data_IF_173896549263
#
_entry.id   IF_173896549263
#
_cell.length_a   1.000
_cell.length_b   1.000
_cell.length_c   1.000
_cell.angle_alpha   90.00
_cell.angle_beta   90.00
_cell.angle_gamma   90.00
#
_symmetry.space_group_name_H-M   'P 1'
#
loop_
_entity.id
_entity.type
_entity.pdbx_description
1 polymer ?
#
# COMPACT_ATOMS: atom_id res chain seq x y z
N UNK A 1 -15.06 26.80 2.40
CA UNK A 1 -16.35 25.68 2.16
C UNK A 1 -16.34 24.58 1.18
N UNK A 2 -15.68 25.47 0.03
CA UNK A 2 -15.57 24.33 -1.19
C UNK A 2 -14.58 22.97 -0.88
N UNK A 3 -13.32 23.27 0.15
CA UNK A 3 -12.63 22.23 0.13
C UNK A 3 -13.00 21.14 0.96
N UNK A 4 -13.83 21.77 2.35
CA UNK A 4 -14.34 20.09 3.07
C UNK A 4 -15.44 19.60 2.74
N UNK A 5 -15.79 20.57 1.40
CA UNK A 5 -17.38 19.39 0.65
C UNK A 5 -16.68 18.61 -0.31
N UNK A 6 -15.40 18.63 -1.03
CA UNK A 6 -14.95 18.01 -1.54
C UNK A 6 -14.37 16.65 -0.37
N UNK A 7 -13.91 16.82 0.79
CA UNK A 7 -13.68 16.10 1.76
C UNK A 7 -14.94 14.86 1.84
N UNK A 8 -15.85 15.78 2.13
CA UNK A 8 -17.39 15.00 2.69
C UNK A 8 -18.16 13.97 1.37
N UNK A 9 -17.72 14.90 -0.11
CA UNK A 9 -18.13 13.94 -0.82
C UNK A 9 -17.49 12.99 -1.50
N UNK A 10 -16.39 13.18 -1.10
CA UNK A 10 -15.22 11.36 -1.51
C UNK A 10 -15.65 10.67 -0.58
N UNK A 11 -15.90 11.14 0.85
CA UNK A 11 -16.06 9.97 2.04
C UNK A 11 -17.86 9.27 1.70
N UNK A 12 -19.01 10.06 1.82
CA UNK A 12 -19.41 9.60 0.94
C UNK A 12 -19.85 8.69 0.07
N UNK A 13 -19.16 9.21 -0.68
CA UNK A 13 -19.07 8.41 -2.32
C UNK A 13 -18.49 7.27 -2.33
N UNK A 14 -17.14 7.12 -1.58
CA UNK A 14 -16.34 5.94 -1.21
C UNK A 14 -17.03 4.91 -0.46
N UNK A 15 -18.03 5.52 0.48
CA UNK A 15 -18.96 4.04 1.10
C UNK A 15 -19.86 3.85 0.61
N UNK A 16 -20.87 4.43 0.30
CA UNK A 16 -21.66 4.17 -0.51
C UNK A 16 -21.77 3.31 -1.84
N UNK A 17 -20.37 3.50 -2.49
CA UNK A 17 -19.50 3.00 -3.46
C UNK A 17 -19.30 1.11 -2.71
N UNK A 18 -18.84 1.04 -2.08
CA UNK A 18 -18.32 -0.03 -0.98
C UNK A 18 -19.76 -1.12 -0.48
N UNK A 19 -20.69 -0.41 0.01
CA UNK A 19 -21.84 -0.83 0.16
C UNK A 19 -22.43 -1.39 -0.83
N UNK A 20 -23.23 -0.85 -2.06
CA UNK A 20 -23.79 -1.10 -3.03
C UNK A 20 -23.15 -2.48 -3.34
N UNK A 21 -21.60 -2.82 -3.21
CA UNK A 21 -21.19 -4.08 -3.40
C UNK A 21 -20.79 -4.78 -2.42
N UNK A 22 -22.17 -5.20 -1.57
CA UNK A 22 -22.25 -5.55 -0.43
C UNK A 22 -20.61 -5.58 0.76
N UNK A 23 -19.78 -4.47 0.63
CA UNK A 23 -18.77 -4.85 1.68
C UNK A 23 -19.53 -4.23 2.89
N UNK A 24 -18.82 -4.65 4.32
CA UNK A 24 -19.51 -4.42 5.57
C UNK A 24 -18.36 -3.54 5.91
N UNK A 25 -18.89 -2.56 6.46
CA UNK A 25 -18.21 -1.23 7.23
C UNK A 25 -17.97 -2.12 8.56
N UNK A 26 -16.33 -1.72 9.42
CA UNK A 26 -15.71 -2.73 10.19
C UNK A 26 -15.35 -1.60 10.79
N UNK A 27 -15.33 -1.29 12.09
CA UNK A 27 -14.02 -0.53 12.87
C UNK A 27 -13.18 -1.43 13.64
N UNK A 28 -12.04 -1.49 13.82
CA UNK A 28 -10.95 -1.92 14.28
C UNK A 28 -10.00 -1.51 15.47
N UNK A 29 -9.53 -2.02 16.33
CA UNK A 29 -8.97 -1.07 17.79
C UNK A 29 -7.60 -0.14 16.63
N UNK A 30 -8.02 1.14 17.17
CA UNK A 30 -6.76 2.07 16.51
C UNK A 30 -5.33 1.62 17.59
N UNK A 31 -6.17 1.05 19.19
CA UNK A 31 -5.11 0.92 20.01
C UNK A 31 -4.35 -0.67 19.96
N UNK A 32 -3.05 -0.65 19.88
CA UNK A 32 -2.58 -2.54 19.61
C UNK A 32 -1.61 -2.69 20.85
N UNK A 33 -1.25 -4.03 20.93
CA UNK A 33 -0.08 -4.39 22.44
C UNK A 33 1.11 -4.62 20.94
N UNK A 34 2.38 -4.11 21.17
CA UNK A 34 3.60 -3.97 20.49
C UNK A 34 4.42 -4.75 19.73
N UNK A 35 3.53 -5.82 19.06
CA UNK A 35 3.84 -6.88 18.47
C UNK A 35 3.62 -6.73 17.12
N UNK A 36 2.58 -5.82 16.18
CA UNK A 36 2.11 -6.51 15.08
C UNK A 36 2.34 -5.92 14.33
N UNK A 37 3.85 -5.66 13.75
CA UNK A 37 4.02 -6.12 12.36
C UNK A 37 3.45 -4.81 11.14
N UNK A 38 3.63 -3.79 11.29
CA UNK A 38 3.54 -3.10 10.14
C UNK A 38 5.08 -2.61 9.83
N UNK A 39 5.46 -2.73 8.97
CA UNK A 39 7.01 -2.07 8.57
C UNK A 39 7.14 -0.67 8.77
N UNK A 40 6.50 0.16 9.32
CA UNK A 40 6.09 1.63 9.79
C UNK A 40 6.66 1.88 11.15
N UNK A 41 7.86 2.94 11.43
CA UNK A 41 7.90 2.85 13.33
C UNK A 41 5.77 3.40 14.28
N UNK A 42 5.74 1.98 14.55
CA UNK A 42 4.56 2.39 15.61
C UNK A 42 4.50 3.39 16.76
N UNK A 43 3.72 4.34 16.74
CA UNK A 43 4.12 5.08 18.09
C UNK A 43 3.46 4.35 19.29
N UNK A 44 4.94 4.85 20.53
CA UNK A 44 4.41 4.11 21.42
C UNK A 44 4.14 5.26 22.69
N UNK A 45 2.63 4.54 23.03
CA UNK A 45 1.85 5.64 24.13
C UNK A 45 1.86 5.00 25.47
N UNK A 46 2.47 5.32 26.54
CA UNK A 46 1.52 4.96 27.89
C UNK A 46 0.55 4.70 28.28
N UNK A 47 0.00 3.34 28.84
CA UNK A 47 -1.83 3.61 29.09
C UNK A 47 -2.02 3.27 30.82
N UNK A 48 -2.03 4.55 31.35
CA UNK A 48 -2.39 4.47 32.65
C UNK A 48 -3.15 3.03 33.38
N UNK A 49 -3.87 2.86 32.30
CA UNK A 49 -4.99 1.82 32.52
C UNK A 49 -4.58 0.46 32.83
N UNK A 50 -3.46 -0.16 32.41
CA UNK A 50 -2.72 -1.34 32.16
C UNK A 50 -1.29 -0.95 32.18
N UNK A 51 -0.41 -1.80 33.07
CA UNK A 51 0.82 -1.55 32.92
C UNK A 51 2.09 -2.41 31.85
N UNK A 52 1.03 -2.05 30.82
CA UNK A 52 1.53 -2.71 29.41
C UNK A 52 1.62 -1.52 28.45
N UNK A 53 2.96 -0.89 27.80
CA UNK A 53 2.96 -0.46 26.70
C UNK A 53 1.75 -0.72 25.21
N UNK A 54 1.18 -0.06 25.07
CA UNK A 54 0.38 0.62 23.30
C UNK A 54 1.13 0.96 22.47
N UNK A 55 0.88 0.23 21.23
CA UNK A 55 1.08 0.89 20.30
C UNK A 55 -0.05 1.25 19.03
N UNK A 56 0.08 2.27 18.73
CA UNK A 56 -0.62 3.33 17.50
C UNK A 56 -0.47 2.37 16.38
N UNK A 57 -1.37 2.00 15.29
CA UNK A 57 -1.00 1.26 14.21
C UNK A 57 -1.21 1.64 13.35
N UNK A 58 -1.09 0.79 11.98
CA UNK A 58 -1.21 1.07 10.38
C UNK A 58 -1.71 -0.08 9.79
N UNK A 59 -3.21 -0.47 9.95
CA UNK A 59 -3.12 -1.46 8.88
C UNK A 59 -3.28 -2.82 9.11
N UNK A 60 -3.21 -3.50 10.41
CA UNK A 60 -3.03 -4.74 10.97
C UNK A 60 -4.10 -5.20 11.38
N UNK A 61 -5.11 -4.75 12.10
CA UNK A 61 -6.20 -5.69 12.50
C UNK A 61 -7.46 -5.94 11.39
N UNK A 62 -7.27 -5.53 10.27
CA UNK A 62 -8.12 -5.71 9.41
C UNK A 62 -7.72 -7.53 8.49
N UNK A 63 -6.17 -7.41 9.13
CA UNK A 63 -5.68 -9.14 8.95
C UNK A 63 -6.26 -9.95 10.04
N UNK A 64 -6.41 -9.64 10.99
CA UNK A 64 -6.79 -10.50 12.41
C UNK A 64 -8.55 -10.96 12.13
N UNK A 65 -9.64 -9.53 11.59
CA UNK A 65 -10.54 -9.82 11.68
C UNK A 65 -11.32 -10.94 10.35
N UNK A 66 -9.73 -11.21 9.21
CA UNK A 66 -10.06 -11.80 8.25
C UNK A 66 -10.16 -13.04 9.00
N UNK A 67 -10.63 -13.40 10.00
CA UNK A 67 -10.63 -14.79 10.75
C UNK A 67 -12.60 -14.76 10.99
N UNK A 68 -13.40 -14.23 10.65
CA UNK A 68 -14.71 -14.46 10.96
C UNK A 68 -15.62 -14.93 9.86
N UNK A 69 -15.28 -15.28 8.79
CA UNK A 69 -15.92 -15.82 7.81
C UNK A 69 -16.27 -14.77 6.78
N UNK A 70 -16.44 -13.15 6.95
CA UNK A 70 -16.80 -12.66 6.33
C UNK A 70 -15.88 -12.12 5.47
N UNK A 71 -16.55 -12.06 3.83
CA UNK A 71 -16.47 -12.67 2.34
C UNK A 71 -15.65 -10.99 2.14
N UNK A 72 -16.30 -9.40 2.41
CA UNK A 72 -15.83 -8.51 1.68
C UNK A 72 -16.48 -7.48 2.99
N UNK A 73 -15.16 -6.59 3.27
CA UNK A 73 -14.99 -5.74 4.46
C UNK A 73 -14.19 -4.60 4.03
N UNK A 74 -14.29 -3.24 4.94
CA UNK A 74 -13.78 -2.38 4.60
C UNK A 74 -14.10 -1.30 5.83
N UNK A 75 -12.81 -0.86 5.91
CA UNK A 75 -12.58 0.04 7.18
C UNK A 75 -12.11 1.72 6.72
N UNK A 76 -12.83 2.44 7.32
CA UNK A 76 -12.05 4.07 6.90
C UNK A 76 -11.33 4.74 8.75
N UNK A 77 -10.18 4.90 8.37
CA UNK A 77 -9.81 4.53 9.66
C UNK A 77 -8.46 6.04 9.61
N UNK A 78 -8.28 6.65 10.78
CA UNK A 78 -7.21 7.36 11.13
C UNK A 78 -5.83 6.58 11.40
N UNK A 79 -4.78 6.94 11.10
CA UNK A 79 -3.84 5.87 10.83
C UNK A 79 -2.65 6.96 11.07
N UNK A 80 -1.38 6.90 11.65
CA UNK A 80 -0.31 7.30 12.15
C UNK A 80 1.07 6.59 12.02
N UNK A 81 1.87 7.92 11.42
CA UNK A 81 3.05 7.63 10.76
C UNK A 81 4.46 8.39 11.69
N UNK A 82 5.23 7.83 12.38
CA UNK A 82 5.95 8.76 12.80
C UNK A 82 7.48 9.23 12.50
N UNK A 83 7.50 8.44 11.13
CA UNK A 83 8.60 9.06 10.20
C UNK A 83 8.22 9.93 9.14
N UNK A 84 6.87 10.57 8.67
CA UNK A 84 6.70 11.05 8.26
C UNK A 84 6.72 12.54 8.22
N UNK A 85 6.60 12.58 9.89
CA UNK A 85 6.28 14.53 10.23
C UNK A 85 6.01 14.13 11.99
N UNK A 86 6.44 15.34 12.41
CA UNK A 86 5.93 15.27 14.17
C UNK A 86 4.40 16.22 14.17
N UNK A 87 3.34 15.15 14.81
CA UNK A 87 2.10 15.35 15.63
C UNK A 87 2.01 16.80 15.59
N UNK A 88 0.57 17.24 14.90
CA UNK A 88 0.10 16.18 14.40
C UNK A 88 0.19 15.93 13.14
N UNK A 89 0.70 16.69 12.45
CA UNK A 89 1.29 16.27 10.89
C UNK A 89 1.35 14.67 10.48
N UNK A 90 1.55 13.64 11.49
CA UNK A 90 1.73 12.17 11.25
C UNK A 90 0.63 11.89 10.85
N UNK A 91 -0.90 11.96 11.22
CA UNK A 91 -1.58 11.80 11.27
C UNK A 91 -2.72 11.51 10.00
N UNK A 92 -3.07 10.54 9.17
CA UNK A 92 -3.67 10.31 7.60
C UNK A 92 -4.43 9.70 7.82
N UNK A 93 -5.44 9.57 6.75
CA UNK A 93 -6.94 8.93 6.48
C UNK A 93 -6.57 7.78 5.37
N UNK A 94 -6.78 6.14 5.98
CA UNK A 94 -6.78 5.26 5.06
C UNK A 94 -8.24 4.68 4.71
N UNK A 95 -8.98 4.36 3.37
CA UNK A 95 -9.55 3.32 3.48
C UNK A 95 -8.44 1.74 3.14
N UNK A 96 -8.74 1.21 3.96
CA UNK A 96 -8.51 -0.71 3.81
C UNK A 96 -9.88 -1.33 3.16
N UNK A 97 -9.51 -1.77 2.41
CA UNK A 97 -10.69 -3.42 2.26
C UNK A 97 -10.20 -4.48 1.76
N UNK A 98 -10.94 -5.60 2.25
CA UNK A 98 -10.23 -6.87 1.80
C UNK A 98 -11.75 -7.96 1.16
N UNK A 99 -10.98 -8.58 0.12
CA UNK A 99 -12.25 -9.51 -0.53
C UNK A 99 -11.39 -10.92 -0.39
N UNK A 100 -12.18 -11.99 -0.33
CA UNK A 100 -11.77 -13.46 -0.57
C UNK A 100 -12.43 -13.57 -1.61
N UNK A 101 -11.69 -14.82 -2.34
CA UNK A 101 -12.10 -15.50 -3.78
C UNK A 101 -11.69 -14.63 -4.83
N UNK A 102 -10.70 -13.56 -4.29
CA UNK A 102 -9.88 -12.36 -5.21
C UNK A 102 -8.46 -12.41 -4.95
N UNK A 103 -7.73 -12.03 -6.37
CA UNK A 103 -6.43 -11.51 -6.10
C UNK A 103 -5.58 -10.40 -6.59
N UNK A 104 -4.58 -9.33 -6.35
CA UNK A 104 -4.32 -8.73 -6.45
C UNK A 104 -4.73 -8.02 -7.45
N UNK A 105 -4.86 -8.16 -9.03
CA UNK A 105 -5.26 -7.95 -10.14
C UNK A 105 -6.85 -7.98 -9.83
N UNK A 106 -7.48 -8.27 -9.63
CA UNK A 106 -9.22 -7.90 -9.28
C UNK A 106 -9.11 -6.83 -8.56
N UNK A 107 -8.47 -6.65 -7.65
CA UNK A 107 -8.68 -5.30 -6.47
C UNK A 107 -7.74 -3.93 -7.82
N UNK A 108 -7.05 -3.87 -8.66
CA UNK A 108 -7.48 -2.22 -9.28
C UNK A 108 -8.35 -2.24 -10.10
N UNK A 109 -9.15 -3.32 -10.47
CA UNK A 109 -10.34 -2.62 -11.10
C UNK A 109 -11.37 -1.67 -9.94
N UNK A 110 -11.63 -2.63 -8.93
CA UNK A 110 -12.44 -1.93 -7.63
C UNK A 110 -12.23 -0.53 -7.35
N UNK A 111 -10.30 -0.43 -7.25
CA UNK A 111 -9.84 0.86 -6.88
C UNK A 111 -9.85 1.92 -7.90
N UNK A 112 -9.86 1.39 -9.49
CA UNK A 112 -10.19 2.19 -10.59
C UNK A 112 -11.22 2.93 -10.41
N UNK A 113 -12.46 2.38 -9.94
CA UNK A 113 -13.47 2.49 -9.86
C UNK A 113 -13.90 3.95 -8.61
N UNK A 114 -13.45 3.19 -7.10
CA UNK A 114 -13.08 4.11 -6.36
C UNK A 114 -13.29 5.55 -6.89
N UNK A 115 -12.04 5.85 -6.74
CA UNK A 115 -11.18 6.86 -7.90
C UNK A 115 -12.57 8.06 -8.42
N UNK A 116 -12.74 7.03 -9.78
CA UNK A 116 -13.31 7.35 -10.50
C UNK A 116 -15.37 8.48 -9.52
N UNK A 117 -15.33 7.63 -8.73
CA UNK A 117 -16.51 7.73 -8.12
C UNK A 117 -16.50 8.69 -7.36
N UNK A 118 -15.35 8.79 -6.51
CA UNK A 118 -14.61 10.39 -5.97
C UNK A 118 -14.27 11.58 -7.16
N UNK A 119 -13.81 11.36 -8.23
CA UNK A 119 -14.11 12.24 -8.85
C UNK A 119 -15.48 12.92 -9.36
N UNK A 120 -16.18 11.54 -9.97
CA UNK A 120 -17.54 12.31 -9.64
C UNK A 120 -18.33 13.06 -9.26
N UNK A 121 -18.24 12.61 -7.45
CA UNK A 121 -18.75 13.28 -6.86
C UNK A 121 -18.30 14.61 -6.11
N UNK A 122 -17.16 15.07 -7.03
CA UNK A 122 -16.36 16.08 -6.45
C UNK A 122 -16.97 17.35 -7.66
N UNK A 123 -16.56 16.24 -8.79
CA UNK A 123 -17.02 17.46 -9.93
C UNK A 123 -18.16 17.19 -10.67
N UNK A 124 -18.57 16.37 -10.43
CA UNK A 124 -20.13 15.71 -11.40
C UNK A 124 -19.76 15.28 -12.76
N UNK A 125 -18.59 14.74 -12.84
CA UNK A 125 -17.54 13.96 -14.23
C UNK A 125 -16.54 13.52 -13.19
N UNK A 126 -16.18 12.27 -14.85
CA UNK A 126 -15.32 11.58 -14.72
C UNK A 126 -13.72 12.62 -14.73
N UNK A 127 -14.07 13.78 -15.06
CA UNK A 127 -12.71 14.35 -15.66
C UNK A 127 -12.03 15.35 -15.03
N UNK A 128 -10.49 15.01 -14.31
CA UNK A 128 -9.96 15.72 -13.23
C UNK A 128 -8.96 16.75 -14.23
N UNK A 129 -9.54 17.98 -13.70
CA UNK A 129 -8.83 19.39 -14.18
C UNK A 129 -7.85 19.93 -13.00
N UNK A 130 -6.48 19.23 -13.51
CA UNK A 130 -5.54 19.64 -12.37
C UNK A 130 -5.08 21.52 -12.40
N UNK A 131 -5.43 22.18 -11.69
CA UNK A 131 -4.98 23.82 -12.10
C UNK A 131 -3.27 23.58 -12.33
N UNK A 132 -2.93 22.85 -11.87
CA UNK A 132 -0.88 23.32 -11.92
C UNK A 132 -0.25 23.01 -13.36
N UNK A 133 -0.52 22.90 -14.27
CA UNK A 133 -0.46 22.92 -15.43
C UNK A 133 0.46 21.70 -16.23
N UNK A 134 -0.02 20.85 -15.53
CA UNK A 134 0.61 19.12 -15.57
C UNK A 134 -0.56 18.83 -16.45
N UNK A 135 -1.78 19.57 -16.95
CA UNK A 135 -2.57 18.73 -18.08
C UNK A 135 -3.78 18.42 -17.84
N UNK A 136 -4.97 18.21 -18.02
CA UNK A 136 -5.98 17.94 -18.08
C UNK A 136 -5.70 16.56 -17.70
N UNK A 137 -7.03 15.65 -16.80
CA UNK A 137 -6.70 14.37 -17.15
C UNK A 137 -7.91 13.66 -17.06
N UNK A 138 -8.29 12.66 -17.54
CA UNK A 138 -9.76 12.26 -17.30
C UNK A 138 -9.81 10.41 -16.43
N UNK A 139 -10.57 10.55 -15.25
CA UNK A 139 -10.02 9.49 -14.56
C UNK A 139 -10.81 8.53 -15.28
N UNK A 140 -11.93 8.54 -16.09
CA UNK A 140 -12.29 7.24 -16.70
C UNK A 140 -11.01 6.67 -17.54
N UNK A 141 -10.13 7.29 -18.27
CA UNK A 141 -9.04 6.95 -19.44
C UNK A 141 -8.81 5.27 -18.33
N UNK A 142 -8.26 4.47 -19.52
CA UNK A 142 -7.57 2.89 -19.20
C UNK A 142 -6.03 3.48 -18.60
N UNK A 143 -6.05 2.73 -17.25
CA UNK A 143 -4.58 3.15 -16.73
C UNK A 143 -3.65 2.31 -17.21
N UNK A 144 -2.25 3.01 -17.25
CA UNK A 144 -1.29 1.87 -17.45
C UNK A 144 -0.85 1.01 -16.76
N UNK A 145 -0.54 -0.08 -16.77
CA UNK A 145 0.10 -1.22 -16.05
C UNK A 145 1.44 -1.68 -16.36
N UNK A 146 2.30 -1.33 -15.60
CA UNK A 146 3.78 -1.79 -15.79
C UNK A 146 4.16 -2.57 -15.00
N UNK A 147 5.20 -3.65 -14.89
CA UNK A 147 5.78 -4.10 -14.04
C UNK A 147 6.89 -2.87 -13.48
N UNK A 148 7.06 -2.84 -11.91
CA UNK A 148 8.55 -2.40 -11.76
C UNK A 148 9.62 -2.41 -12.18
N UNK A 149 10.62 -3.53 -12.79
CA UNK A 149 11.29 -4.44 -13.30
C UNK A 149 11.10 -3.56 -14.56
N UNK A 150 9.61 -3.73 -15.28
CA UNK A 150 10.01 -2.79 -16.73
C UNK A 150 10.01 -1.37 -16.71
N UNK A 151 9.29 -0.60 -15.58
CA UNK A 151 9.47 0.59 -15.34
C UNK A 151 10.72 1.13 -14.81
N UNK A 152 11.36 0.66 -14.54
CA UNK A 152 12.92 0.55 -14.10
C UNK A 152 13.70 0.58 -15.13
N UNK A 153 13.64 -0.42 -15.82
CA UNK A 153 14.56 -0.72 -16.70
C UNK A 153 14.28 0.81 -18.23
N UNK A 154 13.10 0.79 -18.40
CA UNK A 154 12.47 1.88 -18.66
C UNK A 154 13.30 3.35 -18.40
N UNK A 155 13.48 3.62 -17.10
CA UNK A 155 14.00 5.01 -16.28
C UNK A 155 15.60 4.66 -16.67
N UNK A 156 16.32 3.31 -16.23
CA UNK A 156 17.19 3.62 -16.27
C UNK A 156 17.88 3.26 -17.68
N UNK A 157 17.25 3.56 -18.91
CA UNK A 157 17.72 3.08 -20.15
C UNK A 157 18.50 2.17 -20.61
N UNK A 158 18.11 1.09 -19.67
CA UNK A 158 19.03 -0.34 -19.66
C UNK A 158 18.11 -1.55 -19.59
N UNK A 159 18.44 -2.55 -19.85
CA UNK A 159 17.30 -3.92 -19.99
C UNK A 159 17.17 -4.64 -18.49
N UNK A 160 16.54 -4.22 -17.71
CA UNK A 160 16.42 -4.84 -16.30
C UNK A 160 15.26 -5.77 -16.69
N UNK A 161 15.65 -7.02 -15.76
CA UNK A 161 15.05 -8.47 -15.39
C UNK A 161 14.87 -8.68 -14.01
N UNK A 162 13.81 -9.37 -13.65
CA UNK A 162 13.72 -9.87 -12.72
C UNK A 162 15.39 -10.53 -12.24
N UNK A 163 16.12 -11.55 -13.34
CA UNK A 163 17.24 -12.12 -12.98
C UNK A 163 18.52 -11.32 -12.98
N UNK A 164 18.45 -9.82 -13.86
CA UNK A 164 19.86 -9.19 -13.88
C UNK A 164 20.51 -9.16 -12.50
N UNK A 165 21.92 -9.04 -12.93
CA UNK A 165 22.73 -9.67 -11.58
C UNK A 165 22.78 -8.21 -10.74
N UNK A 166 23.57 -8.28 -9.81
CA UNK A 166 23.69 -7.65 -8.53
C UNK A 166 24.29 -6.46 -9.25
N UNK A 167 25.87 -6.83 -9.85
CA UNK A 167 27.07 -5.78 -10.41
C UNK A 167 25.97 -4.70 -11.67
N UNK A 168 25.28 -5.45 -12.33
CA UNK A 168 24.71 -4.68 -13.36
C UNK A 168 23.96 -3.67 -13.00
N UNK A 169 23.01 -4.36 -11.93
CA UNK A 169 22.15 -3.12 -11.44
C UNK A 169 22.97 -1.99 -10.61
N UNK A 170 23.73 -2.48 -10.24
CA UNK A 170 24.38 -1.38 -9.42
C UNK A 170 25.47 -0.45 -9.99
N UNK A 171 25.64 -0.83 -11.28
CA UNK A 171 26.41 -0.09 -12.32
C UNK A 171 25.49 1.07 -12.92
N UNK A 172 24.47 0.62 -13.11
CA UNK A 172 23.20 0.75 -13.90
C UNK A 172 22.85 1.99 -13.06
N UNK A 173 22.33 1.74 -11.70
CA UNK A 173 22.47 2.25 -10.70
C UNK A 173 23.14 3.89 -10.83
N UNK A 174 24.24 3.46 -10.55
CA UNK A 174 25.71 4.31 -10.32
C UNK A 174 25.88 5.67 -11.32
N UNK A 175 25.59 5.09 -12.54
CA UNK A 175 25.56 6.04 -13.88
C UNK A 175 24.18 7.39 -13.47
N UNK A 176 23.62 6.54 -13.13
CA UNK A 176 22.00 8.49 -12.51
C UNK A 176 22.43 8.70 -11.75
N UNK A 177 23.31 8.24 -10.56
CA UNK A 177 23.81 9.28 -9.06
C UNK A 177 22.84 8.41 -8.39
N UNK A 178 22.58 7.49 -8.71
CA UNK A 178 21.51 6.67 -7.32
C UNK A 178 22.72 5.79 -6.35
N UNK A 179 22.67 6.17 -5.26
CA UNK A 179 23.41 5.94 -4.47
C UNK A 179 22.90 4.72 -3.57
N UNK A 180 23.74 3.29 -3.51
CA UNK A 180 23.19 2.32 -3.32
C UNK A 180 23.72 2.08 -1.13
N UNK A 181 22.12 1.61 -0.81
CA UNK A 181 22.35 1.91 0.72
C UNK A 181 23.49 0.60 0.75
N UNK A 182 24.18 0.55 2.62
CA UNK A 182 25.36 -0.10 2.48
C UNK A 182 24.78 -1.91 2.44
N UNK A 183 25.29 -2.83 2.10
CA UNK A 183 25.00 -4.37 1.81
C UNK A 183 23.52 -4.23 1.05
N UNK A 184 22.91 -3.01 -0.05
CA UNK A 184 21.92 -3.57 -0.51
C UNK A 184 21.77 -4.88 -1.21
N UNK A 185 20.50 -5.59 -1.15
CA UNK A 185 20.47 -6.34 -2.25
C UNK A 185 20.05 -5.70 -3.46
N UNK A 186 19.90 -7.04 -4.33
CA UNK A 186 19.85 -6.62 -5.54
C UNK A 186 18.38 -6.09 -5.64
N UNK A 187 17.09 -6.53 -5.19
CA UNK A 187 15.81 -6.14 -4.91
C UNK A 187 15.57 -4.61 -4.03
N UNK A 188 16.44 -4.21 -3.13
CA UNK A 188 16.45 -2.92 -2.34
C UNK A 188 17.06 -1.96 -3.66
N UNK A 189 18.15 -2.18 -4.34
CA UNK A 189 18.50 -1.42 -5.33
C UNK A 189 17.21 -1.08 -6.62
N UNK A 190 16.77 -2.60 -7.45
CA UNK A 190 15.46 -2.24 -7.78
C UNK A 190 14.46 -1.25 -7.27
N UNK A 191 14.46 -1.35 -6.06
CA UNK A 191 13.39 -0.58 -4.93
C UNK A 191 13.54 0.94 -5.00
N UNK A 192 15.17 1.11 -5.15
CA UNK A 192 15.53 2.50 -5.35
C UNK A 192 15.57 3.44 -5.92
N UNK A 193 15.94 2.19 -7.16
CA UNK A 193 15.44 3.08 -8.55
C UNK A 193 13.99 3.38 -8.78
N UNK A 194 13.24 2.71 -8.47
CA UNK A 194 11.64 3.19 -8.66
C UNK A 194 11.62 4.00 -7.71
N UNK A 195 11.49 4.03 -6.45
CA UNK A 195 11.54 5.40 -5.42
C UNK A 195 12.06 6.43 -6.09
N UNK A 196 13.32 6.60 -6.80
CA UNK A 196 13.93 7.67 -7.06
C UNK A 196 13.67 8.58 -8.12
N UNK A 197 13.35 7.60 -9.77
CA UNK A 197 13.16 7.75 -10.59
C UNK A 197 11.92 7.41 -11.19
N UNK A 198 11.06 6.77 -11.28
CA UNK A 198 9.28 5.88 -11.37
C UNK A 198 8.55 6.74 -10.93
N UNK A 199 8.42 6.74 -9.53
CA UNK A 199 7.55 7.12 -8.76
C UNK A 199 7.40 8.51 -9.05
N UNK A 200 8.33 9.62 -8.46
CA UNK A 200 8.86 10.86 -9.05
C UNK A 200 8.32 11.60 -10.49
N UNK A 201 8.72 10.36 -11.67
CA UNK A 201 8.25 10.77 -13.01
C UNK A 201 6.94 10.80 -13.41
N UNK A 202 5.92 9.71 -12.45
CA UNK A 202 4.35 9.28 -13.03
C UNK A 202 3.67 10.75 -12.80
N UNK A 203 3.40 10.92 -14.27
CA UNK A 203 2.34 12.04 -14.54
C UNK A 203 1.06 11.45 -14.38
N UNK A 204 0.73 10.41 -15.15
CA UNK A 204 -0.57 10.05 -14.89
C UNK A 204 -0.70 8.39 -14.02
N UNK A 205 -2.14 8.63 -13.71
CA UNK A 205 -2.46 7.11 -12.64
C UNK A 205 -2.02 6.10 -13.64
N UNK A 206 -1.14 5.21 -12.79
CA UNK A 206 -0.31 3.96 -13.08
C UNK A 206 -0.87 3.12 -12.14
N UNK A 207 -0.51 1.56 -12.31
CA UNK A 207 -0.72 0.47 -11.65
C UNK A 207 1.10 0.27 -12.01
N UNK A 208 1.66 0.10 -10.86
CA UNK A 208 3.09 -0.57 -11.06
C UNK A 208 3.09 -1.78 -10.43
N UNK A 209 3.03 -3.45 -11.02
CA UNK A 209 3.14 -4.61 -10.49
C UNK A 209 4.33 -5.03 -10.19
N UNK A 210 4.04 -6.46 -9.45
CA UNK A 210 5.00 -7.52 -9.48
C UNK A 210 6.30 -7.15 -8.71
N UNK A 211 6.46 -6.35 -7.22
CA UNK A 211 7.04 -6.34 -6.82
C UNK A 211 8.05 -7.09 -6.23
N UNK A 212 9.47 -7.19 -6.47
CA UNK A 212 10.33 -8.05 -5.85
C UNK A 212 9.69 -8.69 -4.19
N UNK A 213 9.97 -9.79 -4.21
CA UNK A 213 9.32 -10.44 -2.68
C UNK A 213 9.73 -9.89 -1.25
N UNK A 214 10.97 -9.43 -1.79
CA UNK A 214 11.73 -9.12 -0.36
C UNK A 214 11.52 -8.13 0.12
N UNK A 215 11.08 -6.54 -0.75
CA UNK A 215 10.04 -5.76 -0.23
C UNK A 215 8.66 -5.84 0.05
N UNK A 216 8.02 -6.71 -0.09
CA UNK A 216 6.90 -7.66 0.12
C UNK A 216 6.68 -8.78 0.81
N UNK A 217 7.28 -8.47 2.51
CA UNK A 217 6.98 -9.50 3.31
C UNK A 217 5.75 -10.75 3.74
N UNK A 218 4.78 -9.74 3.58
CA UNK A 218 3.07 -9.74 3.90
C UNK A 218 2.59 -10.48 2.74
N UNK A 219 3.01 -10.57 1.52
CA UNK A 219 2.35 -10.56 0.38
C UNK A 219 2.71 -11.94 -0.26
N UNK A 220 1.45 -12.48 -0.78
CA UNK A 220 1.60 -13.76 -1.69
C UNK A 220 2.55 -13.68 -2.69
N UNK A 221 3.33 -15.12 -2.87
CA UNK A 221 4.54 -15.08 -3.36
C UNK A 221 3.74 -14.76 -5.41
N UNK A 222 4.24 -14.32 -6.70
CA UNK A 222 3.99 -14.39 -7.57
C UNK A 222 3.84 -16.12 -8.06
N UNK A 223 2.70 -16.19 -8.74
CA UNK A 223 2.49 -17.69 -9.35
C UNK A 223 3.42 -18.13 -10.11
N UNK A 224 3.76 -17.30 -10.83
CA UNK A 224 4.84 -17.52 -12.10
C UNK A 224 6.11 -17.66 -11.56
N UNK A 225 6.35 -16.50 -10.92
CA UNK A 225 7.69 -16.12 -10.84
C UNK A 225 8.14 -15.59 -9.09
N UNK A 226 9.22 -17.11 -8.53
CA UNK A 226 9.61 -16.63 -7.01
C UNK A 226 9.66 -15.47 -6.47
N UNK A 227 11.08 -15.05 -7.55
CA UNK A 227 11.28 -13.42 -7.31
C UNK A 227 10.28 -12.49 -6.99
N UNK A 228 9.20 -12.82 -7.58
CA UNK A 228 8.33 -11.52 -6.89
C UNK A 228 7.06 -12.06 -6.25
N UNK A 229 6.38 -10.91 -6.26
CA UNK A 229 4.88 -10.73 -5.22
C UNK A 229 3.38 -10.29 -5.93
N UNK A 230 2.46 -10.74 -5.67
CA UNK A 230 1.51 -10.77 -6.01
C UNK A 230 1.14 -9.35 -5.43
N UNK A 231 1.54 -7.90 -6.00
CA UNK A 231 1.44 -6.27 -5.67
C UNK A 231 1.22 -5.52 -6.56
N UNK A 232 0.70 -4.64 -5.93
CA UNK A 232 0.54 -3.61 -7.14
C UNK A 232 0.47 -2.32 -6.52
N UNK A 233 1.19 -1.38 -6.71
CA UNK A 233 0.91 0.29 -6.37
C UNK A 233 0.75 0.99 -7.38
N UNK A 234 -0.45 1.96 -6.64
CA UNK A 234 -1.34 3.04 -7.54
C UNK A 234 -0.49 4.24 -7.75
N UNK A 235 0.36 5.19 -8.69
CA UNK A 235 1.04 6.41 -8.63
C UNK A 235 0.35 6.92 -9.63
N UNK A 236 0.45 8.49 -9.35
CA UNK A 236 0.08 9.10 -10.32
C UNK A 236 0.35 10.30 -9.42
N UNK A 237 0.79 11.78 -10.46
CA UNK A 237 1.61 12.86 -10.03
C UNK A 237 2.40 12.96 -9.16
N UNK A 238 3.41 11.75 -9.35
CA UNK A 238 4.89 11.54 -8.34
C UNK A 238 4.57 11.10 -7.00
N UNK A 239 3.00 10.74 -6.44
CA UNK A 239 2.70 9.89 -5.00
C UNK A 239 1.91 8.37 -5.88
N UNK A 240 2.20 7.94 -4.57
CA UNK A 240 1.67 6.35 -4.66
C UNK A 240 0.49 6.46 -3.95
N UNK A 241 -0.61 6.67 -4.62
CA UNK A 241 -2.38 6.65 -3.69
C UNK A 241 -2.66 5.75 -3.43
N UNK A 242 -2.34 4.14 -3.96
CA UNK A 242 -3.01 3.23 -3.19
C UNK A 242 -2.00 2.23 -3.29
N UNK A 243 -2.37 1.14 -2.49
CA UNK A 243 -1.12 -0.03 -2.65
C UNK A 243 -2.23 -1.33 -2.42
N UNK A 244 -2.50 -2.88 -3.21
CA UNK A 244 -2.66 -3.99 -2.64
C UNK A 244 -1.94 -5.26 -3.13
N UNK A 245 -2.39 -6.23 -2.22
CA UNK A 245 -1.92 -7.86 -2.11
C UNK A 245 -2.43 -8.75 -2.27
N UNK A 246 -2.33 -10.15 -3.33
CA UNK A 246 -2.88 -11.10 -2.59
C UNK A 246 -2.41 -11.90 -1.22
N UNK A 247 -3.00 -11.87 -0.37
CA UNK A 247 -2.84 -12.33 0.80
C UNK A 247 -2.03 -14.14 1.08
N UNK A 248 -1.29 -13.90 1.92
CA UNK A 248 -0.86 -15.32 1.90
C UNK A 248 -1.51 -16.17 2.82
N UNK A 249 -1.98 -17.36 2.31
CA UNK A 249 -3.24 -17.72 2.83
C UNK A 249 -2.33 -19.27 2.81
N UNK A 250 -1.34 -20.04 2.70
CA UNK A 250 -0.74 -20.96 3.08
C UNK A 250 0.35 -21.05 4.52
N UNK A 251 -0.58 -21.57 5.93
CA UNK A 251 0.67 -21.65 6.78
C UNK A 251 1.95 -22.09 6.63
N UNK A 252 2.35 -23.11 5.58
CA UNK A 252 3.87 -23.43 5.37
C UNK A 252 4.84 -22.05 4.65
N UNK A 253 4.42 -21.27 3.57
CA UNK A 253 4.96 -20.56 3.16
C UNK A 253 5.15 -18.83 4.12
N UNK A 254 3.65 -19.15 4.84
CA UNK A 254 3.75 -17.96 6.04
C UNK A 254 4.83 -18.64 6.77
N UNK A 255 5.19 -19.32 7.54
CA UNK A 255 6.21 -19.79 8.34
C UNK A 255 7.61 -18.89 8.06
N UNK A 256 7.99 -20.49 6.29
CA UNK A 256 9.28 -19.71 5.97
C UNK A 256 9.43 -18.57 5.50
N UNK A 257 8.44 -17.48 5.67
CA UNK A 257 8.91 -16.07 4.94
C UNK A 257 9.16 -15.81 6.81
N UNK A 258 8.82 -15.83 7.84
CA UNK A 258 9.60 -15.59 9.44
C UNK A 258 10.71 -14.83 9.21
N UNK A 259 11.86 -15.45 8.94
CA UNK A 259 13.13 -15.16 8.64
C UNK A 259 13.25 -13.63 7.77
N UNK A 260 11.98 -13.63 6.66
CA UNK A 260 12.49 -12.67 5.85
C UNK A 260 12.15 -11.51 6.28
N UNK A 261 11.15 -11.14 7.44
CA UNK A 261 9.93 -10.36 7.87
C UNK A 261 10.51 -9.98 8.87
N UNK A 262 11.49 -10.52 9.51
CA UNK A 262 12.15 -10.04 10.74
C UNK A 262 13.34 -9.34 10.62
N UNK A 263 14.15 -9.95 8.93
CA UNK A 263 15.27 -9.29 8.52
C UNK A 263 14.35 -8.14 8.16
N UNK A 264 13.79 -7.72 7.43
CA UNK A 264 13.06 -6.57 6.61
C UNK A 264 12.44 -5.44 7.90
N UNK A 265 11.86 -5.68 9.26
CA UNK A 265 12.02 -5.21 10.62
C UNK A 265 13.15 -4.85 10.93
N UNK A 266 13.94 -5.75 10.94
CA UNK A 266 15.66 -5.22 11.74
C UNK A 266 16.22 -4.21 10.71
N UNK A 267 16.14 -4.25 9.56
CA UNK A 267 16.51 -3.26 8.46
C UNK A 267 16.06 -1.71 8.58
N UNK A 268 14.80 -1.28 9.24
CA UNK A 268 14.03 -0.28 9.91
C UNK A 268 14.49 0.22 10.86
N UNK A 269 15.68 -0.27 11.81
CA UNK A 269 15.80 0.41 13.04
C UNK A 269 14.65 0.23 14.32
N UNK A 270 13.50 -0.61 13.44
CA UNK A 270 12.40 -1.23 14.93
C UNK A 270 13.54 -2.53 15.43
N UNK A 271 13.46 -2.37 16.53
CA UNK A 271 14.32 -3.38 17.07
C UNK A 271 13.25 -4.52 17.81
N UNK A 272 12.38 -4.69 17.77
CA UNK A 272 11.02 -5.40 18.20
C UNK A 272 10.68 -6.42 17.03
N UNK A 273 11.48 -7.46 17.00
CA UNK A 273 11.15 -8.16 16.43
C UNK A 273 10.06 -8.91 16.16
N UNK A 274 9.57 -8.74 14.80
CA UNK A 274 8.27 -9.27 14.36
C UNK A 274 7.57 -10.69 15.14
N UNK A 275 6.74 -10.48 16.41
CA UNK A 275 6.60 -11.87 17.02
C UNK A 275 6.10 -12.92 15.61
N UNK A 276 5.90 -14.23 16.06
CA UNK A 276 5.19 -14.66 15.17
C UNK A 276 4.12 -14.85 16.03
N UNK A 277 2.88 -14.50 15.27
CA UNK A 277 1.56 -14.65 15.69
C UNK A 277 0.94 -16.10 15.19
N UNK A 278 1.24 -16.53 16.60
CA UNK A 278 0.86 -18.01 16.66
C UNK A 278 -0.95 -18.15 16.28
N UNK A 279 -1.46 -17.27 16.82
CA UNK A 279 -3.22 -17.24 16.88
C UNK A 279 -3.37 -16.72 15.14
N UNK A 280 -2.81 -16.14 14.18
CA UNK A 280 -2.82 -15.92 12.79
C UNK A 280 -2.46 -17.41 12.33
N UNK A 281 -1.31 -18.21 12.74
CA UNK A 281 -0.71 -19.17 11.78
C UNK A 281 -1.40 -20.38 12.37
N UNK A 282 -2.26 -20.58 13.45
CA UNK A 282 -3.49 -21.68 13.62
C UNK A 282 -4.53 -20.94 12.82
N UNK A 283 -5.01 -20.09 12.80
CA UNK A 283 -5.93 -19.43 11.30
C UNK A 283 -5.63 -20.04 9.58
N UNK A 284 -4.75 -19.76 9.62
CA UNK A 284 -4.13 -20.51 8.43
C UNK A 284 -3.94 -21.71 8.08
N UNK A 285 -4.05 -22.51 9.03
CA UNK A 285 -3.69 -24.10 9.16
C UNK A 285 -5.65 -24.56 9.08
N UNK A 286 -6.73 -23.37 9.84
CA UNK A 286 -8.09 -24.25 9.33
C UNK A 286 -8.67 -23.72 7.95
N UNK A 287 -7.93 -22.99 7.45
CA UNK A 287 -8.13 -22.60 5.75
C UNK A 287 -8.72 -21.81 5.63
N UNK A 288 -8.17 -20.65 5.04
CA UNK A 288 -8.62 -19.43 4.45
C UNK A 288 -8.43 -19.18 2.98
N UNK A 289 -9.66 -18.96 2.39
CA UNK A 289 -10.19 -18.57 1.15
C UNK A 289 -9.04 -17.90 0.79
N UNK A 290 -8.33 -17.69 -0.57
CA UNK A 290 -7.62 -16.83 -1.52
C UNK A 290 -8.26 -15.45 -1.31
N UNK A 291 -7.94 -14.64 -1.13
CA UNK A 291 -8.34 -13.26 -0.71
C UNK A 291 -6.85 -12.04 -1.28
N UNK A 292 -7.53 -10.72 -1.41
CA UNK A 292 -6.61 -9.53 -1.91
C UNK A 292 -7.53 -8.57 -0.67
N UNK A 293 -6.09 -7.40 -0.18
CA UNK A 293 -6.42 -6.57 0.36
C UNK A 293 -6.15 -5.33 -0.48
N UNK A 294 -6.28 -3.85 -0.57
CA UNK A 294 -6.44 -3.02 -0.80
C UNK A 294 -6.12 -1.75 0.38
N UNK A 295 -5.19 -1.13 0.19
CA UNK A 295 -5.12 0.65 1.10
C UNK A 295 -5.25 1.76 -0.16
N UNK A 296 -5.76 2.69 0.53
CA UNK A 296 -5.98 4.20 -0.72
C UNK A 296 -6.12 4.83 0.58
N UNK A 297 -4.89 5.77 0.33
CA UNK A 297 -4.66 7.42 0.83
C UNK A 297 -5.94 8.22 0.77
N UNK A 298 -6.75 8.37 1.50
CA UNK A 298 -7.92 9.61 1.31
C UNK A 298 -7.36 11.38 0.94
N UNK A 299 -5.97 11.00 1.58
CA UNK A 299 -5.60 12.51 1.38
C UNK A 299 -4.72 12.83 0.30
N UNK A 300 -4.35 12.07 -0.33
CA UNK A 300 -2.97 11.93 -1.67
C UNK A 300 -4.30 11.37 -2.98
N UNK A 301 -5.45 10.53 -2.39
CA UNK A 301 -6.65 11.19 -3.72
C UNK A 301 -7.06 12.02 -3.59
N UNK A 302 -7.65 13.04 -2.64
CA UNK A 302 -7.78 13.76 -2.78
C UNK A 302 -7.13 15.56 -3.20
N UNK A 303 -5.66 14.91 -2.99
CA UNK A 303 -4.42 15.97 -3.44
C UNK A 303 -4.17 15.63 -5.30
N UNK A 304 -4.68 14.43 -5.33
CA UNK A 304 -4.82 13.78 -6.85
C UNK A 304 -6.23 14.91 -7.67
N UNK A 305 -6.99 14.15 -7.01
CA UNK A 305 -8.13 14.95 -7.65
C UNK A 305 -8.62 16.80 -7.48
N UNK A 306 -7.99 16.79 -6.43
CA UNK A 306 -8.33 18.61 -6.18
C UNK A 306 -7.31 19.53 -6.55
N UNK A 307 -6.14 19.12 -6.71
CA UNK A 307 -4.69 20.13 -7.22
C UNK A 307 -4.49 20.98 -5.57
N UNK A 308 -5.43 20.76 -4.24
CA UNK A 308 -5.08 20.92 -3.14
C UNK A 308 -4.32 20.41 -2.23
N UNK A 309 -3.50 20.70 -0.95
CA UNK A 309 -3.40 19.98 -0.37
C UNK A 309 -4.44 19.62 0.40
N UNK A 310 -4.97 18.16 0.82
CA UNK A 310 -6.09 17.52 1.59
C UNK A 310 -5.56 17.62 3.49
N UNK A 311 -3.92 18.50 3.88
CA UNK A 311 -3.47 18.28 4.91
C UNK A 311 -3.93 19.99 5.39
N UNK A 312 -4.64 20.97 4.17
CA UNK A 312 -4.92 22.49 4.16
C UNK A 312 -6.55 22.34 4.67
N UNK A 313 -7.32 21.54 5.32
CA UNK A 313 -8.25 21.11 5.39
C UNK A 313 -8.58 20.22 6.64
#
# INVERSE_FOLDING_TARGET
>A
MRRFGCVVASFSALRLFLAQRHFLEIETPVLSRASQGSGANPRITPCDVSRHQHQIMIGQYLKSLRMSGISRTFEIKRSFRTEDAPPPDNEFIILEACQTYIDYLDTMDLVRQLVQQASCAIYDKKAVTRQSGKGDWEASEEWQVLTVHTAVAAALQCPITVDTSYSELLSACKRVGIEAPPMASRDQLVMCAFKRLVEPATQYPTFYIDYPVSSSPTTRQHRLHSRLAERWGLVAFGVEIATSSSEVTDPIEYQGRLPRQQSYAASKSNSDATEVNDEFLLFLQYGIPPRASFQLSIHHLLDVLTSFPAKDT
#
